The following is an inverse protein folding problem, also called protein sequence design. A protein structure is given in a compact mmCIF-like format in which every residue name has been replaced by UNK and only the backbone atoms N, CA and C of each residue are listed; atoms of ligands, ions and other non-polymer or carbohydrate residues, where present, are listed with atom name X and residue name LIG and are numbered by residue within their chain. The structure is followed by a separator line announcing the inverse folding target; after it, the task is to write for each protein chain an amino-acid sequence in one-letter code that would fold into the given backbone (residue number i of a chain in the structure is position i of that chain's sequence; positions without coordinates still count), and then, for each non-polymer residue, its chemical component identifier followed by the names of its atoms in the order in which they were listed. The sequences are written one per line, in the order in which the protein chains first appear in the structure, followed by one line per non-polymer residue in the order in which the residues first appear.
data_IF_928101331168
#
_entry.id   IF_928101331168
#
_cell.length_a   1.000
_cell.length_b   1.000
_cell.length_c   1.000
_cell.angle_alpha   90.00
_cell.angle_beta   90.00
_cell.angle_gamma   90.00
#
_symmetry.space_group_name_H-M   'P 1'
#
loop_
_entity.id
_entity.type
_entity.pdbx_description
1 polymer ?
#
# COMPACT_ATOMS: atom_id res chain seq x y z
N UNK A 1 -23.67 58.58 13.61
CA UNK A 1 -22.23 59.17 14.35
C UNK A 1 -21.73 58.03 15.97
N UNK A 2 -20.54 57.82 15.67
CA UNK A 2 -19.60 57.40 17.03
C UNK A 2 -20.35 57.22 18.27
N UNK A 3 -19.24 56.47 18.98
CA UNK A 3 -18.17 56.08 18.82
C UNK A 3 -17.36 54.80 19.65
N UNK A 4 -16.46 54.68 19.26
CA UNK A 4 -15.61 53.60 20.09
C UNK A 4 -15.22 54.03 21.65
N UNK A 5 -15.34 52.39 22.36
CA UNK A 5 -14.17 53.34 23.60
C UNK A 5 -13.63 51.47 24.08
N UNK A 6 -12.73 51.98 25.06
CA UNK A 6 -11.31 51.05 24.72
C UNK A 6 -10.98 50.54 26.20
N UNK A 7 -10.09 49.34 26.28
CA UNK A 7 -9.54 49.28 27.34
C UNK A 7 -10.10 48.33 28.60
N UNK A 8 -9.30 47.25 28.89
CA UNK A 8 -8.92 46.90 30.12
C UNK A 8 -8.23 45.73 30.28
N UNK A 9 -6.98 45.64 30.60
CA UNK A 9 -6.46 44.17 31.13
C UNK A 9 -6.25 44.66 33.04
N UNK A 10 -6.38 43.50 32.92
CA UNK A 10 -6.52 43.01 34.77
C UNK A 10 -6.17 41.92 34.78
N UNK A 11 -4.27 41.85 35.46
CA UNK A 11 -3.76 40.46 35.66
C UNK A 11 -3.94 40.14 36.88
N UNK A 12 -4.01 39.18 37.73
CA UNK A 12 -3.92 38.79 39.17
C UNK A 12 -3.31 37.09 38.94
N UNK A 13 -2.20 37.02 39.54
CA UNK A 13 -1.21 35.50 40.00
C UNK A 13 -2.12 34.81 41.19
N UNK A 14 -1.41 33.58 41.08
CA UNK A 14 -1.37 32.88 42.46
C UNK A 14 -2.11 32.15 43.04
N UNK A 15 -2.12 30.71 42.98
CA UNK A 15 -1.73 29.94 43.91
C UNK A 15 -1.18 28.36 43.66
N UNK A 16 -0.06 28.28 43.95
CA UNK A 16 0.24 26.44 44.47
C UNK A 16 0.27 26.30 45.79
N UNK A 17 0.32 25.35 46.36
CA UNK A 17 0.25 24.99 47.77
C UNK A 17 2.02 23.87 47.67
N UNK A 18 2.95 24.27 48.27
CA UNK A 18 3.74 23.28 48.77
C UNK A 18 3.67 23.02 49.86
N UNK A 19 3.76 22.11 50.57
CA UNK A 19 3.92 21.31 52.09
C UNK A 19 4.67 20.09 51.91
N UNK A 20 6.22 20.25 52.57
CA UNK A 20 7.38 19.85 52.74
C UNK A 20 7.29 18.49 53.33
N UNK A 21 8.61 18.02 52.50
CA UNK A 21 9.66 17.07 53.20
C UNK A 21 9.37 16.13 54.23
N UNK A 22 9.88 14.67 54.00
CA UNK A 22 10.41 13.39 54.93
C UNK A 22 10.83 12.45 54.26
N UNK A 23 12.21 12.16 54.72
CA UNK A 23 13.10 11.54 54.28
C UNK A 23 12.90 9.81 54.38
N UNK A 24 13.57 9.19 53.13
CA UNK A 24 14.26 8.16 53.57
C UNK A 24 14.27 6.96 54.00
N UNK A 25 14.16 5.44 53.33
CA UNK A 25 14.42 4.35 53.40
C UNK A 25 13.60 3.13 53.52
N UNK A 26 13.52 2.32 52.40
CA UNK A 26 13.70 0.75 52.56
C UNK A 26 12.57 -0.05 52.82
N UNK A 27 12.44 -0.94 51.97
CA UNK A 27 11.89 -2.73 52.07
C UNK A 27 10.76 -2.70 51.49
N UNK A 28 10.75 -3.31 50.34
CA UNK A 28 10.16 -4.39 49.99
C UNK A 28 8.42 -4.70 49.79
N UNK A 29 7.67 -5.12 48.66
CA UNK A 29 6.97 -6.65 48.60
C UNK A 29 5.65 -7.09 49.85
N UNK A 30 4.64 -6.43 48.79
CA UNK A 30 3.43 -7.26 48.11
C UNK A 30 2.21 -6.70 47.87
N UNK A 31 2.19 -6.63 46.93
CA UNK A 31 0.43 -6.84 46.38
C UNK A 31 -0.77 -6.23 47.13
N UNK A 32 -1.70 -5.14 46.10
CA UNK A 32 -2.91 -5.81 45.84
C UNK A 32 -3.38 -4.73 44.62
N UNK A 33 -4.54 -5.28 44.16
CA UNK A 33 -4.50 -4.89 42.80
C UNK A 33 -5.85 -3.54 42.51
N UNK A 34 -5.93 -3.00 41.57
CA UNK A 34 -6.82 -1.98 40.69
C UNK A 34 -6.15 -2.14 39.26
N UNK A 35 -7.53 -1.52 38.40
CA UNK A 35 -7.33 -1.83 37.23
C UNK A 35 -7.57 -0.85 36.11
N UNK A 36 -7.12 -0.46 34.87
CA UNK A 36 -6.24 0.47 33.88
C UNK A 36 -7.23 1.86 33.43
N UNK A 37 -6.17 2.92 33.63
CA UNK A 37 -6.85 4.34 33.11
C UNK A 37 -6.11 4.11 31.40
N UNK A 38 -7.57 4.26 30.58
CA UNK A 38 -7.47 4.67 29.38
C UNK A 38 -6.42 5.45 28.95
N UNK A 39 -5.36 4.85 27.68
CA UNK A 39 -4.60 5.74 27.23
C UNK A 39 -5.56 5.98 25.94
N UNK A 40 -5.22 7.60 25.81
CA UNK A 40 -6.02 8.24 24.88
C UNK A 40 -4.88 7.95 23.54
N UNK A 41 -6.32 7.81 22.39
CA UNK A 41 -5.96 7.67 21.10
C UNK A 41 -5.02 8.71 21.00
N UNK A 42 -3.72 8.75 20.92
CA UNK A 42 -2.75 10.03 19.94
C UNK A 42 -2.94 9.85 18.65
N UNK A 43 -3.91 11.11 18.24
CA UNK A 43 -3.60 11.42 17.21
C UNK A 43 -2.53 11.75 16.09
N UNK A 44 -1.84 10.99 15.85
CA UNK A 44 -0.60 12.00 15.14
C UNK A 44 -1.04 11.23 13.94
N UNK A 45 -0.78 13.59 13.59
CA UNK A 45 -1.16 13.80 12.15
C UNK A 45 0.67 13.31 11.41
N UNK A 46 0.53 12.24 10.63
CA UNK A 46 1.34 11.94 9.97
C UNK A 46 1.57 13.01 8.83
N UNK A 47 2.44 13.34 9.00
CA UNK A 47 3.21 14.31 7.98
C UNK A 47 3.47 13.12 6.57
N UNK A 48 3.31 13.73 5.37
CA UNK A 48 3.53 12.70 4.13
C UNK A 48 4.51 11.74 4.37
N UNK A 49 4.29 10.37 4.36
CA UNK A 49 5.28 9.48 4.34
C UNK A 49 5.07 8.96 2.81
N UNK A 50 5.68 9.17 1.75
CA UNK A 50 5.67 8.59 0.41
C UNK A 50 5.06 6.91 0.35
N UNK A 51 3.71 6.85 0.48
CA UNK A 51 3.53 5.35 1.22
C UNK A 51 4.32 4.03 0.26
N UNK A 52 4.80 2.81 0.99
CA UNK A 52 5.35 1.76 0.00
C UNK A 52 4.33 1.84 -0.97
N UNK A 53 4.90 0.95 -2.18
CA UNK A 53 4.21 0.78 -3.65
C UNK A 53 2.97 -0.18 -3.77
N UNK A 54 2.32 0.59 -2.80
CA UNK A 54 1.01 -0.61 -2.82
C UNK A 54 0.26 0.29 -4.31
N UNK A 55 -0.77 -0.39 -4.87
CA UNK A 55 -1.79 -0.17 -6.05
C UNK A 55 -3.24 -0.28 -5.03
N UNK A 56 -4.30 1.24 -5.47
CA UNK A 56 -5.10 1.13 -4.68
C UNK A 56 -6.40 1.35 -5.60
N UNK A 57 -7.69 1.07 -4.85
CA UNK A 57 -8.70 1.45 -5.83
C UNK A 57 -9.57 2.72 -5.56
N UNK A 58 -10.54 2.97 -6.11
CA UNK A 58 -10.92 4.19 -5.68
C UNK A 58 -11.17 5.14 -4.93
N UNK A 59 -11.51 4.13 -3.70
CA UNK A 59 -11.82 4.39 -2.30
C UNK A 59 -10.18 4.66 -1.67
N UNK A 60 -9.08 4.70 -2.26
CA UNK A 60 -7.91 4.67 -1.83
C UNK A 60 -8.06 3.37 -0.72
N UNK A 61 -8.41 2.71 -1.20
CA UNK A 61 -7.99 1.17 -0.30
C UNK A 61 -6.77 0.27 -1.09
N UNK A 62 -6.20 -0.23 -0.39
CA UNK A 62 -4.84 -0.80 -0.99
C UNK A 62 -5.61 -2.70 -1.49
N UNK A 63 -5.37 -2.80 -3.00
CA UNK A 63 -5.96 -3.72 -3.75
C UNK A 63 -4.68 -4.46 -4.07
N UNK A 64 -4.50 -5.69 -4.50
CA UNK A 64 -3.53 -6.64 -5.43
C UNK A 64 -3.89 -7.18 -6.38
N UNK A 65 -3.06 -7.30 -7.42
CA UNK A 65 -3.10 -7.66 -8.53
C UNK A 65 -4.23 -8.72 -8.68
N UNK A 66 -4.25 -9.56 -7.80
CA UNK A 66 -5.74 -10.69 -8.23
C UNK A 66 -6.47 -10.35 -7.65
N UNK A 67 -6.81 -9.11 -6.77
CA UNK A 67 -8.50 -8.57 -6.86
C UNK A 67 -8.95 -7.65 -7.91
N UNK A 68 -7.29 -7.15 -8.65
CA UNK A 68 -8.00 -6.29 -9.35
C UNK A 68 -8.30 -7.14 -10.74
N UNK A 69 -7.52 -8.09 -11.32
CA UNK A 69 -7.77 -9.04 -12.14
C UNK A 69 -9.04 -10.13 -12.26
N UNK A 70 -9.30 -10.28 -10.83
CA UNK A 70 -11.24 -10.91 -10.74
C UNK A 70 -12.14 -9.72 -10.84
N UNK A 71 -11.67 -8.55 -11.08
CA UNK A 71 -12.88 -7.32 -11.19
C UNK A 71 -13.09 -7.14 -12.64
N UNK A 72 -11.49 -7.14 -13.11
CA UNK A 72 -11.30 -6.88 -14.00
C UNK A 72 -12.72 -7.98 -14.93
N UNK A 73 -12.31 -9.28 -14.64
CA UNK A 73 -12.98 -10.66 -15.57
C UNK A 73 -14.46 -10.64 -14.75
N UNK A 74 -15.04 -9.62 -13.56
CA UNK A 74 -16.36 -9.80 -13.11
C UNK A 74 -16.84 -8.60 -14.12
N UNK A 75 -16.53 -7.56 -14.47
CA UNK A 75 -16.97 -6.55 -15.41
C UNK A 75 -17.13 -7.27 -16.96
N UNK A 76 -15.58 -7.60 -17.15
CA UNK A 76 -15.96 -8.64 -18.76
C UNK A 76 -17.31 -9.77 -18.75
N UNK A 77 -17.95 -10.22 -17.56
CA UNK A 77 -18.32 -11.05 -17.08
C UNK A 77 -20.26 -10.47 -17.42
N UNK A 78 -20.07 -9.08 -16.78
CA UNK A 78 -21.28 -8.25 -17.03
C UNK A 78 -21.53 -7.64 -17.93
N UNK A 79 -20.42 -7.29 -18.92
CA UNK A 79 -20.62 -6.94 -20.14
C UNK A 79 -21.07 -8.02 -21.51
N UNK A 80 -20.59 -9.09 -21.00
CA UNK A 80 -21.01 -10.19 -22.05
C UNK A 80 -22.68 -10.45 -21.33
N UNK A 81 -23.31 -10.14 -20.21
CA UNK A 81 -24.39 -10.63 -20.17
C UNK A 81 -25.41 -9.31 -20.22
N UNK A 82 -24.58 -8.44 -21.43
CA UNK A 82 -25.74 -7.28 -21.62
C UNK A 82 -26.58 -6.87 -20.95
N UNK A 83 -26.35 -6.18 -19.35
CA UNK A 83 -26.36 -5.68 -17.81
C UNK A 83 -26.48 -4.40 -17.86
N UNK A 84 -27.10 -3.36 -17.35
CA UNK A 84 -26.49 -2.09 -17.13
C UNK A 84 -25.39 -2.50 -15.81
N UNK A 85 -24.05 -1.61 -15.76
CA UNK A 85 -23.37 -1.78 -14.49
C UNK A 85 -23.56 -1.38 -13.62
N UNK A 86 -24.75 -0.46 -13.64
CA UNK A 86 -25.05 0.00 -12.07
C UNK A 86 -26.07 -0.77 -11.09
N UNK A 87 -26.37 -1.84 -12.44
CA UNK A 87 -27.44 -2.86 -11.95
C UNK A 87 -27.54 -3.31 -10.63
N UNK A 88 -28.40 -3.94 -10.43
CA UNK A 88 -28.23 -4.80 -9.21
C UNK A 88 -27.92 -6.46 -9.21
N UNK A 89 -28.38 -6.94 -11.21
CA UNK A 89 -27.96 -7.88 -11.55
C UNK A 89 -26.75 -7.80 -11.91
N UNK A 90 -25.91 -6.60 -12.57
CA UNK A 90 -24.50 -6.16 -12.38
C UNK A 90 -23.82 -6.75 -11.11
N UNK A 91 -24.35 -6.24 -10.09
CA UNK A 91 -23.71 -6.96 -8.34
C UNK A 91 -23.85 -8.40 -8.60
N UNK A 92 -25.04 -8.71 -8.35
CA UNK A 92 -25.05 -10.21 -8.18
C UNK A 92 -24.18 -10.97 -9.39
N UNK A 93 -23.64 -10.35 -10.71
CA UNK A 93 -22.71 -11.35 -11.24
C UNK A 93 -21.07 -10.80 -10.94
N UNK A 94 -21.01 -9.96 -10.00
CA UNK A 94 -20.00 -9.63 -9.24
C UNK A 94 -19.81 -10.49 -8.13
N UNK A 95 -20.37 -10.64 -7.44
CA UNK A 95 -20.58 -11.25 -6.35
C UNK A 95 -20.68 -12.88 -6.78
N UNK A 96 -21.08 -13.33 -8.05
CA UNK A 96 -21.31 -14.78 -8.64
C UNK A 96 -19.45 -14.84 -8.78
N UNK A 97 -18.55 -14.05 -9.35
CA UNK A 97 -17.49 -14.47 -9.75
C UNK A 97 -16.37 -13.70 -8.85
N UNK A 98 -17.15 -13.27 -6.84
CA UNK A 98 -16.22 -13.63 -5.51
C UNK A 98 -15.75 -12.03 -5.08
N UNK A 99 -16.30 -10.87 -6.10
CA UNK A 99 -16.52 -10.29 -5.58
C UNK A 99 -17.11 -9.95 -4.18
N UNK A 100 -17.01 -9.14 -3.37
CA UNK A 100 -17.54 -8.78 -1.65
C UNK A 100 -18.90 -8.18 -2.09
N UNK A 101 -19.73 -8.57 -1.42
CA UNK A 101 -21.37 -7.82 -1.42
C UNK A 101 -21.46 -6.73 -1.10
N UNK A 102 -20.08 -5.62 -0.30
CA UNK A 102 -19.91 -4.42 -0.61
C UNK A 102 -19.29 -3.69 -1.60
N UNK A 103 -18.74 -3.89 -2.28
CA UNK A 103 -18.43 -3.76 -3.32
C UNK A 103 -18.60 -4.09 -4.31
N UNK A 104 -19.25 -5.02 -4.57
CA UNK A 104 -20.23 -5.40 -6.11
C UNK A 104 -21.19 -4.16 -6.44
N UNK A 105 -21.37 -3.74 -5.97
CA UNK A 105 -22.38 -2.90 -6.44
C UNK A 105 -21.39 -1.63 -7.46
N UNK A 106 -20.52 -1.42 -7.47
CA UNK A 106 -20.11 -0.37 -8.14
C UNK A 106 -19.02 -0.93 -8.72
N UNK A 107 -19.21 -0.58 -10.40
CA UNK A 107 -18.01 -0.93 -11.56
C UNK A 107 -16.97 -0.82 -11.29
N UNK A 108 -15.94 -1.64 -11.50
CA UNK A 108 -14.30 -1.32 -11.52
C UNK A 108 -14.17 -0.35 -12.54
N UNK A 109 -13.67 0.39 -12.24
CA UNK A 109 -13.13 1.75 -12.36
C UNK A 109 -11.62 2.30 -13.05
N UNK A 110 -10.75 1.15 -12.32
CA UNK A 110 -9.16 1.68 -12.58
C UNK A 110 -8.45 1.15 -11.36
N UNK A 111 -7.22 1.67 -11.77
CA UNK A 111 -6.41 1.17 -10.68
C UNK A 111 -5.70 2.68 -10.07
N UNK A 112 -5.29 2.89 -8.91
CA UNK A 112 -4.99 3.93 -8.60
C UNK A 112 -3.42 4.32 -7.93
N UNK A 113 -2.74 5.18 -7.96
CA UNK A 113 -1.44 5.58 -7.05
C UNK A 113 -2.12 5.97 -5.99
N UNK A 114 -1.03 6.15 -4.77
CA UNK A 114 -1.49 6.86 -3.72
C UNK A 114 -2.30 8.25 -3.44
N UNK A 115 -1.63 9.28 -4.19
CA UNK A 115 -2.30 10.40 -4.69
C UNK A 115 -3.64 10.04 -5.16
N UNK A 116 -4.42 8.87 -5.41
CA UNK A 116 -5.54 9.09 -6.00
C UNK A 116 -5.49 9.44 -7.93
N UNK A 117 -4.25 9.44 -7.96
CA UNK A 117 -4.14 9.79 -9.69
C UNK A 117 -4.71 8.30 -10.42
N UNK A 118 -5.66 7.98 -11.51
CA UNK A 118 -5.52 6.75 -12.15
C UNK A 118 -3.97 5.96 -12.68
N UNK A 119 -3.55 5.29 -12.79
CA UNK A 119 -2.51 4.53 -13.01
C UNK A 119 -3.02 3.51 -14.36
N UNK A 120 -1.59 3.06 -14.80
CA UNK A 120 -1.93 2.24 -15.73
C UNK A 120 -1.28 0.95 -15.22
N UNK A 121 -1.68 -0.39 -16.24
CA UNK A 121 -1.77 -1.84 -15.20
C UNK A 121 0.02 -2.24 -15.58
N UNK A 122 0.46 -1.23 -16.26
CA UNK A 122 2.12 -1.62 -16.64
C UNK A 122 2.51 -0.82 -15.24
N UNK A 123 1.92 0.46 -14.67
CA UNK A 123 2.57 0.94 -13.73
C UNK A 123 2.20 0.36 -12.76
N UNK A 124 0.86 0.23 -12.67
CA UNK A 124 0.53 -0.83 -11.14
C UNK A 124 1.28 -1.72 -11.25
N UNK A 125 2.16 -2.59 -12.61
CA UNK A 125 3.09 -3.92 -12.18
C UNK A 125 4.00 -3.69 -11.74
N UNK A 126 4.96 -2.38 -11.72
CA UNK A 126 5.97 -2.16 -12.18
C UNK A 126 5.94 -1.97 -10.28
N UNK A 127 5.11 -1.18 -9.69
CA UNK A 127 5.28 -0.60 -8.03
C UNK A 127 4.68 -1.95 -7.52
N UNK A 128 4.14 -2.71 -7.88
CA UNK A 128 3.81 -4.44 -7.08
C UNK A 128 5.05 -5.49 -7.15
N UNK A 129 5.67 -5.13 -8.58
CA UNK A 129 6.98 -5.95 -9.11
C UNK A 129 8.34 -5.63 -8.05
N UNK A 130 8.51 -3.77 -8.00
CA UNK A 130 8.94 -3.30 -6.92
C UNK A 130 8.79 -3.75 -5.71
N UNK A 131 7.85 -3.72 -4.94
CA UNK A 131 7.78 -4.31 -3.55
C UNK A 131 7.70 -5.90 -3.40
N UNK A 132 7.45 -6.28 -4.65
CA UNK A 132 7.62 -8.03 -4.07
C UNK A 132 8.89 -8.57 -4.58
N UNK A 133 10.07 -7.36 -5.19
CA UNK A 133 10.83 -7.48 -5.00
C UNK A 133 12.17 -7.16 -3.30
N UNK A 134 12.07 -6.06 -3.44
CA UNK A 134 12.29 -5.29 -1.83
C UNK A 134 11.57 -6.56 -1.10
N UNK A 135 10.68 -6.86 -0.74
CA UNK A 135 10.30 -8.01 0.22
C UNK A 135 10.82 -9.22 0.25
N UNK A 136 11.20 -9.85 -1.16
CA UNK A 136 12.26 -10.77 -1.33
C UNK A 136 13.31 -10.99 -0.76
N UNK A 137 14.11 -9.60 -1.22
CA UNK A 137 15.37 -9.57 -0.76
C UNK A 137 15.81 -9.12 0.82
N UNK A 138 14.71 -8.59 1.24
CA UNK A 138 14.94 -8.04 2.57
C UNK A 138 15.54 -6.84 2.66
N UNK A 139 15.30 -5.60 1.58
CA UNK A 139 16.15 -4.64 1.50
C UNK A 139 15.05 -3.65 2.68
N UNK A 140 15.67 -3.07 3.44
CA UNK A 140 15.44 -2.12 4.21
C UNK A 140 14.61 -0.62 3.77
N UNK A 141 13.72 -0.28 4.21
CA UNK A 141 13.01 1.27 3.75
C UNK A 141 14.35 1.65 3.69
N UNK A 142 14.55 2.94 2.45
CA UNK A 142 15.73 3.97 2.78
C UNK A 142 16.91 3.21 2.37
N UNK A 143 17.26 2.12 1.71
CA UNK A 143 18.65 1.66 1.60
C UNK A 143 18.91 1.70 0.44
N UNK A 144 20.36 1.58 -0.08
CA UNK A 144 20.71 1.52 -1.45
C UNK A 144 19.98 -0.04 -2.37
N UNK A 145 19.89 -0.89 -1.36
CA UNK A 145 19.67 -1.90 -1.97
C UNK A 145 17.48 -1.67 -2.72
N UNK A 146 17.21 -0.68 -1.25
CA UNK A 146 16.05 -0.42 -2.45
C UNK A 146 15.87 0.54 -3.52
N UNK A 147 16.77 1.13 -3.13
CA UNK A 147 16.94 1.97 -4.25
C UNK A 147 17.38 1.55 -5.75
N UNK A 148 18.50 0.48 -5.79
CA UNK A 148 18.92 -0.24 -6.86
C UNK A 148 17.60 -0.90 -7.12
N UNK A 149 16.84 -1.26 -6.58
CA UNK A 149 15.29 -1.89 -7.23
C UNK A 149 14.89 -1.33 -7.72
N UNK A 150 14.46 -0.01 -6.99
CA UNK A 150 13.26 1.05 -7.33
C UNK A 150 14.18 1.88 -9.62
N UNK A 151 15.14 1.65 -9.57
CA UNK A 151 15.95 2.04 -10.65
C UNK A 151 16.59 1.18 -11.77
N UNK A 152 15.93 -0.48 -11.28
CA UNK A 152 16.08 -1.72 -11.77
C UNK A 152 14.50 -1.54 -12.42
N UNK A 153 13.44 -1.20 -11.56
CA UNK A 153 12.10 -1.39 -12.05
C UNK A 153 12.02 -0.03 -13.32
N UNK A 154 12.85 1.33 -13.38
CA UNK A 154 12.94 2.12 -14.22
C UNK A 154 13.28 1.66 -15.08
N UNK A 155 14.24 0.59 -15.38
CA UNK A 155 15.08 0.47 -16.67
C UNK A 155 15.85 1.42 -16.41
N UNK A 156 16.93 2.03 -15.50
CA UNK A 156 17.99 2.71 -15.15
C UNK A 156 18.83 1.59 -15.00
N UNK A 157 20.63 2.24 -15.23
CA UNK A 157 21.41 1.77 -15.17
C UNK A 157 22.15 1.96 -13.90
N UNK A 158 21.98 3.05 -13.06
CA UNK A 158 22.26 3.92 -12.43
C UNK A 158 21.39 4.33 -11.30
N UNK A 159 21.49 4.85 -9.92
CA UNK A 159 20.73 5.35 -9.14
C UNK A 159 21.02 6.74 -8.70
N UNK A 160 19.77 7.25 -8.66
CA UNK A 160 20.49 9.09 -7.80
C UNK A 160 21.41 9.21 -7.74
N UNK A 161 21.74 8.22 -6.51
CA UNK A 161 23.19 8.58 -5.91
C UNK A 161 24.44 7.70 -6.30
N UNK A 162 24.16 7.81 -7.96
CA UNK A 162 25.53 6.93 -8.16
C UNK A 162 26.08 5.46 -8.58
N UNK A 163 24.54 4.66 -8.31
CA UNK A 163 25.03 3.61 -7.44
C UNK A 163 24.67 2.61 -9.06
N UNK A 164 25.64 1.46 -9.40
CA UNK A 164 25.48 0.80 -10.21
C UNK A 164 24.33 -0.15 -10.33
N UNK A 165 23.67 -0.24 -10.96
CA UNK A 165 22.23 -1.11 -10.94
C UNK A 165 22.96 -2.51 -12.20
N UNK A 166 23.29 -3.47 -11.35
CA UNK A 166 23.56 -5.01 -11.77
C UNK A 166 22.40 -5.52 -13.03
N UNK A 167 22.72 -5.86 -13.68
CA UNK A 167 22.06 -7.03 -14.63
C UNK A 167 20.99 -7.75 -14.19
N UNK A 168 21.58 -8.77 -12.81
CA UNK A 168 20.80 -9.81 -12.07
C UNK A 168 19.74 -9.01 -11.68
N UNK A 169 19.68 -7.93 -11.08
CA UNK A 169 18.59 -6.73 -10.09
C UNK A 169 17.90 -6.26 -10.92
N UNK A 170 18.12 -5.79 -12.47
CA UNK A 170 17.17 -5.42 -13.58
C UNK A 170 16.37 -6.90 -14.14
N UNK A 171 17.45 -8.16 -14.14
CA UNK A 171 16.25 -9.07 -14.81
C UNK A 171 15.52 -9.51 -13.66
N UNK A 172 15.92 -9.91 -12.59
CA UNK A 172 14.62 -10.05 -11.16
C UNK A 172 13.65 -9.35 -11.81
N UNK A 173 14.06 -7.79 -11.50
CA UNK A 173 12.73 -6.87 -11.46
C UNK A 173 11.77 -7.02 -13.03
N UNK A 174 12.31 -7.36 -13.69
CA UNK A 174 11.86 -7.43 -15.30
C UNK A 174 11.20 -8.59 -15.36
N UNK A 175 11.66 -9.59 -14.50
CA UNK A 175 10.64 -11.34 -14.22
C UNK A 175 9.52 -10.47 -13.45
N UNK A 176 9.67 -9.67 -12.25
CA UNK A 176 8.46 -9.41 -11.66
C UNK A 176 7.53 -8.88 -11.91
N UNK A 177 7.83 -8.02 -12.72
CA UNK A 177 6.68 -7.15 -13.48
C UNK A 177 6.40 -7.99 -14.36
N UNK A 178 6.81 -8.86 -15.34
CA UNK A 178 6.07 -9.79 -16.29
C UNK A 178 4.97 -10.86 -15.29
N UNK A 179 5.15 -11.14 -14.17
CA UNK A 179 4.63 -11.65 -13.06
C UNK A 179 3.00 -10.71 -12.70
N UNK A 180 3.53 -9.96 -12.24
CA UNK A 180 2.72 -9.11 -11.79
C UNK A 180 1.56 -8.68 -12.95
N UNK A 181 1.91 -8.12 -14.27
CA UNK A 181 1.05 -8.23 -15.37
C UNK A 181 0.12 -9.38 -15.91
N UNK A 182 0.77 -10.46 -15.70
CA UNK A 182 -0.06 -11.53 -16.29
C UNK A 182 -1.24 -12.22 -14.82
N UNK A 183 -0.39 -11.51 -13.47
CA UNK A 183 -2.26 -11.69 -12.34
C UNK A 183 -2.86 -10.37 -12.65
N UNK A 184 -2.57 -9.05 -12.81
CA UNK A 184 -3.16 -7.94 -13.10
C UNK A 184 -4.18 -8.39 -14.02
N UNK A 185 -3.64 -9.17 -15.17
CA UNK A 185 -4.59 -9.68 -16.47
C UNK A 185 -5.57 -11.18 -16.30
N UNK A 186 -5.23 -11.67 -15.36
CA UNK A 186 -5.99 -13.32 -14.81
C UNK A 186 -6.05 -13.00 -14.00
N UNK A 187 -6.29 -12.77 -12.57
CA UNK A 187 -6.79 -12.52 -11.59
C UNK A 187 -5.94 -13.81 -10.56
N UNK A 188 -4.65 -14.24 -11.42
CA UNK A 188 -4.66 -15.77 -10.50
C UNK A 188 -4.54 -15.44 -9.12
N UNK A 189 -4.05 -16.78 -8.47
CA UNK A 189 -4.43 -16.67 -7.51
C UNK A 189 -2.50 -16.68 -6.58
N UNK A 190 -2.29 -15.82 -5.88
CA UNK A 190 -0.39 -15.77 -5.14
C UNK A 190 -0.67 -17.29 -4.23
N UNK A 191 0.60 -17.79 -4.78
CA UNK A 191 0.27 -19.62 -4.24
C UNK A 191 0.01 -20.38 -4.98
N UNK A 192 -0.91 -19.96 -6.04
CA UNK A 192 -1.62 -21.15 -6.70
C UNK A 192 -0.87 -21.93 -8.03
N UNK A 193 -0.86 -23.14 -8.17
CA UNK A 193 0.21 -23.49 -9.61
C UNK A 193 -0.03 -23.34 -10.60
N UNK A 194 -1.16 -22.29 -11.21
CA UNK A 194 -1.28 -21.73 -12.04
C UNK A 194 -0.41 -20.34 -11.78
N UNK A 195 -0.20 -19.40 -10.58
CA UNK A 195 1.24 -18.49 -10.88
C UNK A 195 2.56 -19.17 -10.57
N UNK A 196 2.87 -19.93 -9.98
CA UNK A 196 4.02 -21.59 -10.74
C UNK A 196 4.25 -21.61 -12.15
N UNK A 197 3.27 -21.81 -12.96
CA UNK A 197 3.29 -21.78 -14.32
C UNK A 197 3.98 -20.17 -14.97
N UNK A 198 2.98 -19.34 -14.62
CA UNK A 198 3.15 -17.77 -15.01
C UNK A 198 5.01 -17.96 -14.44
N UNK A 199 5.18 -18.31 -13.15
CA UNK A 199 6.55 -17.67 -13.23
C UNK A 199 7.77 -18.56 -14.13
N UNK A 200 7.26 -19.49 -14.23
CA UNK A 200 8.24 -20.43 -14.93
C UNK A 200 8.26 -20.11 -16.62
N UNK A 201 7.01 -19.68 -16.74
CA UNK A 201 6.57 -19.17 -18.16
C UNK A 201 7.61 -17.97 -17.71
N UNK A 202 7.97 -17.38 -17.21
CA UNK A 202 8.45 -16.07 -17.39
C UNK A 202 10.03 -16.20 -17.25
N UNK A 203 10.45 -17.46 -16.11
CA UNK A 203 11.87 -17.74 -16.73
C UNK A 203 12.53 -18.35 -18.04
N UNK A 204 11.57 -19.23 -18.24
CA UNK A 204 11.94 -19.74 -19.95
C UNK A 204 11.86 -18.82 -21.03
N UNK A 205 11.00 -17.70 -20.70
CA UNK A 205 11.11 -16.55 -21.94
C UNK A 205 12.49 -15.57 -21.65
N UNK A 206 12.77 -15.71 -20.41
CA UNK A 206 14.16 -15.01 -20.04
C UNK A 206 15.47 -15.47 -20.21
N UNK A 207 15.74 -16.75 -20.18
CA UNK A 207 16.58 -17.82 -20.89
C UNK A 207 16.17 -17.69 -22.12
N UNK A 208 15.57 -18.25 -22.60
CA UNK A 208 15.69 -18.00 -24.23
C UNK A 208 16.48 -16.29 -24.99
N UNK A 209 15.42 -14.95 -23.99
CA UNK A 209 15.65 -13.74 -24.62
C UNK A 209 17.60 -13.84 -24.80
N UNK A 210 18.29 -14.10 -23.34
CA UNK A 210 19.40 -14.42 -23.42
C UNK A 210 20.16 -14.99 -24.44
N UNK A 211 19.53 -16.39 -24.78
CA UNK A 211 19.84 -17.14 -25.82
C UNK A 211 20.31 -17.03 -27.10
N UNK A 212 19.37 -15.64 -27.30
CA UNK A 212 19.20 -15.03 -28.78
C UNK A 212 19.95 -13.55 -28.82
N UNK A 213 20.74 -13.06 -27.58
CA UNK A 213 21.65 -12.13 -28.00
C UNK A 213 23.14 -12.62 -27.48
#
# INVERSE_FOLDING_TARGET
MKVFNTLALISVCAALPAYAAGSAANASNSAAAAQPQQSQVAQTETSANVQSGAIYDRHGQPVTAMQVGKARAAEAAVKKAGVAPDSTEAAMIRIGAGQSPETAYEPFDGIYDAEGNRISSKQAAEELAVEEVIRRSGAEPGSEREAIIRAAAGGEDETDEGDEVDGETMEEVAKEIAVQQAILRTGVQPGSANESLIRMGADVMMDRYKSWK
#
